data_IF_702515337320
#
_entry.id   IF_702515337320
#
_cell.length_a   1.000
_cell.length_b   1.000
_cell.length_c   1.000
_cell.angle_alpha   90.00
_cell.angle_beta   90.00
_cell.angle_gamma   90.00
#
_symmetry.space_group_name_H-M   'P 1'
#
loop_
_entity.id
_entity.type
_entity.pdbx_description
1 polymer ?
#
# COMPACT_ATOMS: atom_id res chain seq x y z
N UNK A 1 7.49 -22.40 5.33
CA UNK A 1 6.82 -21.97 6.43
C UNK A 1 5.85 -21.56 5.74
N UNK A 2 4.10 -21.89 5.82
CA UNK A 2 3.26 -20.45 5.77
C UNK A 2 2.77 -19.23 5.79
N UNK A 3 2.55 -18.54 4.97
CA UNK A 3 2.29 -16.88 5.34
C UNK A 3 1.56 -16.79 6.69
N UNK A 4 2.24 -16.04 7.74
CA UNK A 4 0.80 -15.96 8.94
C UNK A 4 -0.24 -14.45 8.01
N UNK A 5 -1.42 -15.08 7.57
CA UNK A 5 -1.95 -13.79 7.18
C UNK A 5 -3.21 -13.99 7.97
N UNK A 6 -4.25 -12.82 8.47
CA UNK A 6 -5.16 -12.58 9.09
C UNK A 6 -5.99 -11.06 8.75
N UNK A 7 -6.94 -11.26 8.13
CA UNK A 7 -7.40 -10.62 7.72
C UNK A 7 -8.49 -9.27 8.95
N UNK A 8 -7.94 -7.65 9.45
CA UNK A 8 -9.11 -7.45 9.72
C UNK A 8 -10.46 -7.49 9.20
N UNK A 9 -11.76 -7.71 10.17
CA UNK A 9 -12.94 -7.52 10.09
C UNK A 9 -13.44 -6.28 10.73
N UNK A 10 -13.12 -5.34 10.90
CA UNK A 10 -13.65 -4.37 11.84
C UNK A 10 -13.64 -4.28 13.17
N UNK A 11 -13.95 -5.50 13.92
CA UNK A 11 -13.37 -5.69 15.18
C UNK A 11 -12.14 -5.27 16.17
N UNK A 12 -10.91 -5.09 15.03
CA UNK A 12 -9.73 -4.34 16.07
C UNK A 12 -9.32 -5.77 16.53
N UNK A 13 -9.22 -7.13 15.47
CA UNK A 13 -8.18 -8.18 16.17
C UNK A 13 -6.30 -7.49 16.06
N UNK A 14 -6.45 -8.60 17.75
CA UNK A 14 -4.86 -8.42 17.56
C UNK A 14 -3.72 -9.07 17.06
N UNK A 15 -4.17 -9.66 15.80
CA UNK A 15 -3.26 -10.80 15.39
C UNK A 15 -3.48 -10.48 13.57
N UNK A 16 -4.38 -9.13 13.26
CA UNK A 16 -4.55 -8.88 12.00
C UNK A 16 -3.20 -8.50 11.30
N UNK A 17 -3.01 -8.88 9.95
CA UNK A 17 -1.64 -8.24 9.29
C UNK A 17 -2.54 -7.55 8.17
N UNK A 18 -3.78 -7.32 7.98
CA UNK A 18 -3.94 -6.72 6.32
C UNK A 18 -5.32 -6.13 6.76
N UNK A 19 -5.94 -5.49 5.67
CA UNK A 19 -7.08 -5.02 5.31
C UNK A 19 -7.62 -6.08 4.28
N UNK A 20 -6.99 -6.42 3.87
CA UNK A 20 -7.73 -7.30 2.23
C UNK A 20 -7.27 -8.50 2.39
N UNK A 21 -8.26 -9.12 1.97
CA UNK A 21 -7.88 -10.60 1.27
C UNK A 21 -7.62 -10.86 0.03
N UNK A 22 -6.62 -11.71 0.09
CA UNK A 22 -6.16 -12.12 -1.48
C UNK A 22 -7.17 -12.55 -2.84
N UNK A 23 -8.24 -12.89 -2.23
CA UNK A 23 -9.87 -12.64 -3.25
C UNK A 23 -9.92 -11.03 -3.47
N UNK A 24 -9.81 -10.19 -2.67
CA UNK A 24 -10.28 -8.69 -2.75
C UNK A 24 -9.21 -8.28 -3.89
N UNK A 25 -8.07 -8.70 -3.36
CA UNK A 25 -6.88 -7.96 -3.89
C UNK A 25 -6.92 -8.35 -5.57
N UNK A 26 -7.52 -9.58 -6.14
CA UNK A 26 -7.10 -10.28 -6.74
C UNK A 26 -8.35 -9.57 -7.87
N UNK A 27 -9.66 -9.16 -6.82
CA UNK A 27 -10.77 -8.50 -8.08
C UNK A 27 -10.67 -6.78 -7.98
N UNK A 28 -9.73 -6.76 -7.32
CA UNK A 28 -8.78 -5.12 -7.73
C UNK A 28 -8.49 -5.10 -8.68
N UNK A 29 -7.37 -5.68 -9.35
CA UNK A 29 -6.54 -6.15 -10.14
C UNK A 29 -7.67 -6.13 -11.41
N UNK A 30 -8.86 -6.97 -11.41
CA UNK A 30 -9.50 -7.40 -12.45
C UNK A 30 -10.40 -6.25 -12.71
N UNK A 31 -11.18 -5.05 -11.94
CA UNK A 31 -11.48 -4.32 -11.59
C UNK A 31 -10.93 -3.09 -12.58
N UNK A 32 -9.43 -3.00 -12.57
CA UNK A 32 -8.77 -2.01 -13.03
C UNK A 32 -7.93 -2.22 -13.95
N UNK A 33 -8.01 -3.76 -14.74
CA UNK A 33 -7.62 -3.80 -15.62
C UNK A 33 -6.21 -4.63 -15.46
N UNK A 34 -5.66 -4.60 -14.01
CA UNK A 34 -3.76 -4.55 -13.82
C UNK A 34 -3.95 -6.42 -13.86
N UNK A 35 -2.86 -7.18 -14.07
CA UNK A 35 -2.30 -8.20 -13.77
C UNK A 35 -1.29 -8.60 -13.14
N UNK A 36 -0.98 -9.61 -12.24
CA UNK A 36 0.04 -10.06 -11.52
C UNK A 36 0.31 -11.52 -11.83
N UNK A 37 1.27 -12.20 -11.94
CA UNK A 37 1.97 -13.46 -12.32
C UNK A 37 2.06 -14.02 -10.99
N UNK A 38 1.63 -13.06 -9.12
CA UNK A 38 2.01 -14.09 -7.98
C UNK A 38 0.82 -14.75 -7.47
N UNK A 39 1.35 -15.46 -6.79
CA UNK A 39 -0.23 -16.52 -6.68
C UNK A 39 -0.18 -17.29 -5.06
N UNK A 40 -1.10 -17.52 -4.39
CA UNK A 40 -1.04 -18.38 -3.13
C UNK A 40 -0.26 -16.91 -2.05
N UNK A 41 0.83 -17.74 -1.48
CA UNK A 41 1.97 -17.22 -0.48
C UNK A 41 2.26 -15.70 -1.20
N UNK A 42 2.63 -16.00 -2.36
CA UNK A 42 3.20 -14.62 -2.74
C UNK A 42 2.66 -13.15 -2.72
N UNK A 43 1.01 -13.55 -3.11
CA UNK A 43 0.08 -12.58 -2.84
C UNK A 43 0.10 -11.84 -1.42
N UNK A 44 -0.10 -12.90 -0.46
CA UNK A 44 -0.60 -12.70 1.13
C UNK A 44 0.86 -11.96 1.56
N UNK A 45 2.49 -11.90 1.17
CA UNK A 45 3.60 -11.38 1.19
C UNK A 45 3.55 -9.90 0.69
N UNK A 46 3.01 -9.67 -0.19
CA UNK A 46 2.53 -8.58 -1.01
C UNK A 46 1.57 -7.68 0.06
N UNK A 47 0.61 -8.02 0.16
CA UNK A 47 -0.54 -7.75 0.88
C UNK A 47 0.04 -7.25 2.61
N UNK A 48 0.56 -8.02 2.81
CA UNK A 48 1.95 -7.87 4.76
C UNK A 48 2.82 -7.14 4.08
N UNK A 49 3.71 -6.81 3.56
CA UNK A 49 4.03 -5.73 2.93
C UNK A 49 3.97 -4.52 2.84
N UNK A 50 2.81 -4.31 1.60
CA UNK A 50 1.90 -3.15 1.65
C UNK A 50 0.97 -2.97 3.00
N UNK A 51 0.91 -3.04 4.02
CA UNK A 51 0.06 -3.43 5.03
C UNK A 51 1.37 -2.66 6.12
N UNK A 52 2.11 -3.07 6.12
CA UNK A 52 3.43 -2.43 6.89
C UNK A 52 3.75 -1.06 6.41
N UNK A 53 4.09 -0.73 5.06
CA UNK A 53 4.06 0.56 4.05
C UNK A 53 3.04 1.63 5.06
N UNK A 54 1.74 0.98 5.01
CA UNK A 54 0.71 2.13 5.56
C UNK A 54 0.75 2.29 6.66
N UNK A 55 1.04 1.24 7.92
CA UNK A 55 1.31 1.55 9.20
C UNK A 55 2.64 3.26 9.30
N UNK A 56 3.70 2.61 8.75
CA UNK A 56 5.07 3.22 8.75
C UNK A 56 4.74 4.88 8.04
N UNK A 57 3.90 4.97 7.07
CA UNK A 57 3.67 6.55 5.77
C UNK A 57 2.54 7.14 6.64
N UNK A 58 1.55 6.57 7.13
CA UNK A 58 0.33 7.15 7.23
C UNK A 58 0.28 7.39 8.68
N UNK A 59 -0.45 8.85 9.62
CA UNK A 59 -1.34 9.29 10.50
C UNK A 59 -2.51 9.31 10.12
N UNK A 60 -3.24 8.52 10.95
CA UNK A 60 -4.81 7.93 10.55
C UNK A 60 -5.34 9.37 11.55
N UNK A 61 -6.29 10.17 11.57
CA UNK A 61 -7.19 10.61 12.66
C UNK A 61 -7.97 10.03 13.14
N UNK A 62 -8.80 10.53 14.06
CA UNK A 62 -9.24 9.79 15.04
C UNK A 62 -9.02 9.10 15.54
N UNK A 63 -9.42 7.79 16.83
CA UNK A 63 -8.42 7.15 17.49
C UNK A 63 -9.08 5.57 17.65
N UNK A 64 -7.77 4.72 18.02
CA UNK A 64 -8.38 3.30 17.55
C UNK A 64 -9.38 2.59 18.75
N UNK A 65 -10.19 1.66 18.27
CA UNK A 65 -10.78 0.93 18.74
C UNK A 65 -10.59 0.48 19.79
N UNK A 66 -9.40 -0.57 19.64
CA UNK A 66 -8.92 -1.37 20.73
C UNK A 66 -7.32 -0.93 21.10
N UNK A 67 -6.78 -0.31 22.34
CA UNK A 67 -5.48 -0.55 22.37
C UNK A 67 -4.68 -1.71 22.02
N UNK A 68 -5.37 -3.12 21.92
CA UNK A 68 -4.70 -4.26 21.46
C UNK A 68 -4.68 -4.58 20.17
N UNK A 69 -5.55 -3.74 19.34
CA UNK A 69 -5.33 -4.36 17.85
C UNK A 69 -4.50 -3.79 17.45
N UNK A 70 -3.80 -5.15 16.13
CA UNK A 70 -3.02 -5.00 15.41
C UNK A 70 -2.29 -3.71 14.39
N UNK A 71 -3.52 -3.52 13.87
CA UNK A 71 -3.69 -1.87 12.85
C UNK A 71 -3.74 -1.21 13.40
N UNK A 72 -3.70 0.29 12.83
CA UNK A 72 -4.28 1.08 12.71
C UNK A 72 -5.82 1.10 12.58
N UNK A 73 -6.35 0.74 11.55
CA UNK A 73 -7.88 0.52 11.89
C UNK A 73 -8.71 -0.54 12.25
N UNK A 74 -9.69 -0.70 12.86
CA UNK A 74 -10.56 0.45 12.89
C UNK A 74 -10.82 1.31 13.98
N UNK A 75 -11.39 2.88 13.58
CA UNK A 75 -10.95 3.92 13.93
C UNK A 75 -12.23 4.49 14.57
N UNK A 76 -12.43 5.27 15.32
CA UNK A 76 -13.75 6.51 16.03
C UNK A 76 -13.26 7.91 15.47
N UNK A 77 -14.20 8.58 15.46
CA UNK A 77 -14.45 9.82 15.10
C UNK A 77 -13.94 9.75 13.69
N UNK A 78 -13.44 9.12 12.96
CA UNK A 78 -13.37 9.17 11.39
C UNK A 78 -14.42 9.68 10.70
N UNK A 79 -14.26 10.74 9.15
CA UNK A 79 -14.88 10.85 8.42
C UNK A 79 -14.28 10.59 6.97
N UNK A 80 -15.70 10.77 6.09
CA UNK A 80 -15.28 10.60 4.64
C UNK A 80 -14.59 11.73 4.40
N UNK A 81 -14.57 12.21 3.07
CA UNK A 81 -14.16 13.45 2.13
C UNK A 81 -15.52 14.63 2.10
N UNK A 82 -16.57 13.65 2.23
CA UNK A 82 -17.64 14.78 2.13
C UNK A 82 -18.38 14.61 3.61
N UNK A 83 -17.54 14.44 4.72
CA UNK A 83 -17.73 15.06 6.12
C UNK A 83 -19.43 13.86 6.38
N UNK A 84 -19.03 12.50 6.06
CA UNK A 84 -19.95 11.57 6.79
C UNK A 84 -19.11 10.87 7.30
N UNK A 85 -19.29 10.72 8.66
CA UNK A 85 -19.44 9.88 9.63
C UNK A 85 -19.12 7.87 9.38
N UNK A 86 -17.94 7.84 9.59
CA UNK A 86 -17.44 6.54 9.31
C UNK A 86 -17.83 5.21 10.59
N UNK A 87 -18.77 4.12 10.22
CA UNK A 87 -19.05 3.60 11.74
C UNK A 87 -17.15 2.91 12.13
N UNK A 88 -17.03 2.90 13.72
CA UNK A 88 -16.62 2.25 14.47
C UNK A 88 -15.92 0.85 14.11
N UNK A 89 -16.47 0.01 13.29
CA UNK A 89 -16.36 -1.27 12.88
C UNK A 89 -16.44 -1.34 11.65
N UNK A 90 -15.99 -0.05 10.71
CA UNK A 90 -16.30 -0.04 9.31
C UNK A 90 -14.44 0.07 9.16
N UNK A 91 -14.11 -1.05 8.09
CA UNK A 91 -12.54 -0.69 7.48
C UNK A 91 -13.10 -0.09 5.79
N UNK A 92 -12.66 1.57 5.92
CA UNK A 92 -13.13 2.28 4.67
C UNK A 92 -12.65 1.88 3.16
N UNK A 93 -13.32 1.85 2.47
CA UNK A 93 -13.23 0.91 0.86
C UNK A 93 -12.21 1.87 0.43
N UNK A 94 -11.33 3.11 0.84
CA UNK A 94 -10.52 3.83 0.23
C UNK A 94 -9.32 3.32 0.80
N UNK A 95 -9.37 2.70 2.40
CA UNK A 95 -7.87 1.93 2.49
C UNK A 95 -8.01 1.06 2.38
N UNK A 96 -8.61 -0.12 1.92
CA UNK A 96 -8.65 -1.02 1.02
C UNK A 96 -8.06 -1.02 0.06
N UNK A 97 -8.54 -0.82 -0.58
CA UNK A 97 -7.65 0.57 -2.09
C UNK A 97 -6.63 1.02 -2.37
N UNK A 98 -6.02 1.57 -1.53
CA UNK A 98 -4.77 2.01 -1.00
C UNK A 98 -4.00 0.84 -0.78
N UNK A 99 -4.19 0.01 0.29
CA UNK A 99 -3.63 -1.31 0.09
C UNK A 99 -3.21 -2.17 -0.87
N UNK A 100 -4.67 -2.20 -2.01
CA UNK A 100 -4.61 -2.93 -3.01
C UNK A 100 -3.40 -1.66 -3.79
N UNK A 101 -3.37 -0.90 -3.94
CA UNK A 101 -2.21 -0.50 -5.00
C UNK A 101 -0.73 -0.21 -4.79
N UNK A 102 -0.56 0.16 -3.51
CA UNK A 102 0.29 -0.10 -2.62
C UNK A 102 0.78 -1.85 -3.10
N UNK A 103 0.17 -2.51 -2.51
CA UNK A 103 0.54 -4.20 -3.10
C UNK A 103 1.36 -4.45 -4.32
N UNK A 104 0.05 -3.48 -5.81
CA UNK A 104 0.57 -3.76 -6.52
C UNK A 104 2.02 -3.22 -7.10
N UNK A 105 1.98 -1.68 -6.52
CA UNK A 105 3.02 -1.09 -6.80
C UNK A 105 4.59 -1.57 -6.72
N UNK A 106 4.21 -3.15 -5.20
CA UNK A 106 5.52 -3.44 -4.63
C UNK A 106 5.36 -4.41 -5.72
N UNK A 107 4.77 -5.24 -6.24
CA UNK A 107 4.88 -6.10 -7.39
C UNK A 107 5.37 -5.98 -8.38
N UNK A 108 5.46 -4.74 -9.10
CA UNK A 108 5.69 -3.87 -10.21
C UNK A 108 7.35 -3.65 -10.11
N UNK A 109 7.48 -2.99 -8.97
CA UNK A 109 8.79 -2.73 -8.54
C UNK A 109 9.75 -4.15 -8.30
N UNK A 110 9.09 -5.30 -8.05
CA UNK A 110 9.78 -6.63 -7.48
C UNK A 110 10.31 -7.36 -9.06
N UNK A 111 9.08 -7.24 -9.85
CA UNK A 111 9.18 -7.43 -11.41
C UNK A 111 11.06 -6.79 -12.08
N UNK A 112 10.47 -5.43 -11.89
CA UNK A 112 11.51 -4.51 -12.51
C UNK A 112 12.85 -4.58 -11.81
N UNK A 113 13.43 -5.13 -10.46
CA UNK A 113 14.28 -5.74 -10.13
C UNK A 113 14.67 -7.05 -10.78
N UNK A 114 13.86 -7.88 -11.10
CA UNK A 114 14.37 -9.26 -11.53
C UNK A 114 14.68 -8.95 -13.19
N UNK A 115 14.36 -7.47 -13.47
CA UNK A 115 14.72 -7.28 -15.31
C UNK A 115 15.60 -6.72 -15.33
N UNK A 116 16.51 -5.94 -14.33
CA UNK A 116 17.29 -5.09 -14.82
C UNK A 116 18.98 -5.84 -14.18
N UNK A 117 19.05 -6.70 -15.40
CA UNK A 117 20.04 -7.47 -15.45
C UNK A 117 21.04 -6.70 -16.45
N UNK A 118 21.16 -5.19 -16.86
CA UNK A 118 21.77 -4.70 -17.89
C UNK A 118 22.50 -3.43 -16.41
N UNK A 119 23.09 -4.05 -16.26
CA UNK A 119 24.48 -2.98 -15.20
C UNK A 119 24.85 -1.39 -16.03
N UNK A 120 24.61 -1.39 -17.53
CA UNK A 120 25.03 -0.38 -18.26
C UNK A 120 23.66 0.57 -18.56
N UNK A 121 22.44 0.51 -17.82
CA UNK A 121 20.88 1.44 -17.99
C UNK A 121 21.67 2.69 -17.49
N UNK A 122 22.64 2.83 -16.60
CA UNK A 122 23.01 4.21 -16.17
C UNK A 122 23.84 5.27 -16.93
N UNK A 123 24.67 4.12 -17.57
CA UNK A 123 25.99 4.88 -18.73
C UNK A 123 24.83 5.41 -20.40
N UNK A 124 23.65 5.18 -20.58
CA UNK A 124 22.70 4.97 -21.72
C UNK A 124 22.03 6.34 -21.41
N UNK A 125 21.70 6.82 -20.68
CA UNK A 125 21.40 8.50 -20.35
C UNK A 125 19.73 8.50 -20.06
N UNK A 126 19.63 7.38 -19.44
CA UNK A 126 17.94 7.21 -19.43
C UNK A 126 17.84 8.05 -17.79
N UNK A 127 17.38 9.05 -17.65
CA UNK A 127 16.67 9.86 -16.73
C UNK A 127 15.03 9.46 -15.98
N UNK A 128 14.17 8.54 -16.73
CA UNK A 128 13.20 8.22 -16.04
C UNK A 128 12.68 7.16 -16.54
N UNK A 129 12.17 5.98 -16.36
CA UNK A 129 10.94 5.47 -17.01
C UNK A 129 9.72 5.36 -16.52
N UNK A 130 9.15 5.47 -17.07
CA UNK A 130 7.45 5.08 -17.00
C UNK A 130 6.60 3.91 -17.54
N UNK A 131 6.39 3.27 -16.18
CA UNK A 131 5.75 1.63 -16.58
C UNK A 131 4.45 1.78 -16.17
N UNK A 132 3.68 2.31 -17.03
CA UNK A 132 2.27 2.28 -15.86
C UNK A 132 1.58 3.98 -15.44
N UNK A 133 1.47 3.03 -14.05
CA UNK A 133 1.05 4.29 -12.95
C UNK A 133 2.88 4.64 -12.65
N UNK A 134 3.37 3.93 -12.22
CA UNK A 134 4.53 3.95 -12.02
C UNK A 134 5.89 4.61 -12.82
N UNK A 135 6.44 5.84 -12.45
CA UNK A 135 7.89 6.84 -12.59
C UNK A 135 8.82 6.20 -12.18
N UNK A 136 10.05 5.78 -12.14
CA UNK A 136 10.75 5.67 -12.08
C UNK A 136 11.92 6.57 -12.42
N UNK A 137 12.39 7.36 -11.63
CA UNK A 137 13.37 8.82 -11.48
C UNK A 137 14.81 8.42 -11.37
N UNK A 138 15.52 8.38 -12.41
CA UNK A 138 16.96 8.01 -12.16
C UNK A 138 17.36 9.07 -11.74
N UNK A 139 18.16 10.00 -10.75
CA UNK A 139 18.49 11.11 -9.88
C UNK A 139 20.18 11.22 -10.59
N UNK A 140 20.50 12.59 -11.18
CA UNK A 140 21.96 12.81 -11.45
C UNK A 140 22.09 13.26 -10.08
N UNK A 141 22.75 12.65 -9.42
CA UNK A 141 23.40 13.12 -7.81
C UNK A 141 23.29 13.36 -7.15
N UNK A 142 24.24 12.53 -5.82
CA UNK A 142 24.40 12.47 -4.82
C UNK A 142 23.10 12.10 -3.58
N UNK A 143 23.85 10.73 -2.90
CA UNK A 143 23.58 10.04 -1.40
C UNK A 143 22.34 10.11 -1.39
N UNK A 144 21.27 9.25 -1.81
CA UNK A 144 20.14 8.25 -1.16
C UNK A 144 19.92 7.21 -2.01
N UNK A 145 20.18 5.90 -1.56
CA UNK A 145 19.22 5.06 -2.47
C UNK A 145 18.04 4.94 -2.43
N UNK A 146 17.21 6.51 -2.87
CA UNK A 146 16.05 6.11 -2.13
C UNK A 146 15.46 6.32 -3.47
N UNK A 147 15.41 4.40 -3.78
CA UNK A 147 14.39 4.46 -5.42
C UNK A 147 13.31 4.58 -4.79
N UNK A 148 12.77 5.73 -4.90
CA UNK A 148 11.46 6.54 -4.90
C UNK A 148 10.14 5.74 -5.18
N UNK A 149 9.39 4.21 -4.61
CA UNK A 149 7.99 4.05 -5.34
C UNK A 149 7.24 5.71 -4.99
N UNK A 150 6.82 5.71 -6.28
CA UNK A 150 5.37 6.88 -6.31
C UNK A 150 4.19 6.16 -5.86
N UNK A 151 3.75 6.51 -4.87
CA UNK A 151 2.43 6.14 -3.90
C UNK A 151 0.85 6.99 -4.19
N UNK A 152 1.35 7.86 -5.25
CA UNK A 152 0.43 8.78 -5.61
C UNK A 152 -1.22 8.33 -5.20
N UNK A 153 -1.62 7.45 -5.65
CA UNK A 153 -2.97 6.72 -5.64
C UNK A 153 -3.43 6.40 -4.60
N UNK A 154 -2.25 6.04 -3.29
CA UNK A 154 -2.94 5.58 -1.95
C UNK A 154 -2.46 6.94 -1.43
N UNK A 155 -1.47 7.89 -1.93
CA UNK A 155 -1.77 9.22 -0.87
C UNK A 155 -2.80 10.08 -1.11
N UNK A 156 -3.63 10.08 -2.59
CA UNK A 156 -4.87 10.55 -2.60
C UNK A 156 -6.39 9.73 -2.22
N UNK A 157 -6.18 8.88 -1.79
CA UNK A 157 -7.13 8.01 -1.57
C UNK A 157 -7.41 8.36 -0.07
N UNK A 158 -6.02 8.20 0.97
CA UNK A 158 -5.77 7.99 2.02
C UNK A 158 -5.93 9.43 3.06
N UNK A 159 -5.94 10.87 1.72
CA UNK A 159 -5.44 12.08 2.35
C UNK A 159 -6.94 12.56 2.88
N UNK A 160 -7.98 12.20 3.19
CA UNK A 160 -9.43 12.48 3.97
C UNK A 160 -9.20 12.16 5.37
N UNK A 161 -8.56 10.65 5.53
CA UNK A 161 -8.16 10.24 6.59
C UNK A 161 -7.10 10.25 7.33
N UNK A 162 -5.96 11.04 7.23
CA UNK A 162 -4.72 11.27 7.80
C UNK A 162 -4.62 12.97 7.73
N UNK A 163 -3.76 13.06 8.77
CA UNK A 163 -3.06 14.44 9.05
C UNK A 163 -1.87 14.66 8.43
N UNK A 164 -1.85 15.78 8.01
CA UNK A 164 -1.17 16.59 6.98
C UNK A 164 0.00 16.53 7.18
N UNK A 165 0.55 15.90 8.18
CA UNK A 165 1.55 15.53 8.45
C UNK A 165 3.08 14.47 7.91
N UNK A 166 3.42 14.35 6.60
CA UNK A 166 4.38 13.56 6.34
C UNK A 166 5.39 13.61 7.37
N UNK A 167 5.71 12.34 7.75
CA UNK A 167 6.98 12.16 8.12
C UNK A 167 7.95 12.52 6.94
N UNK A 168 8.92 13.12 7.01
CA UNK A 168 9.69 14.14 6.06
C UNK A 168 11.02 12.36 6.27
#
# INVERSE_FOLDING_TARGET
>A
MPVEFNQEDGTGLEDSTSYVSSAEYTQYLENYGYSSNKTGDEILQLLNRSQLLINERYWFKGEIVKNTQALDWPRHRCYTKNNVSIASDEIPKALKDAQCSIAYQIDLADEAEGEITNPNAEKEGYQSQSLGPMSITYGNNSSSNDRGISYNTADTLLKPFTDNTYRV
#
